data_IF_056055167246
#
_entry.id   IF_056055167246
#
_cell.length_a   1.000
_cell.length_b   1.000
_cell.length_c   1.000
_cell.angle_alpha   90.00
_cell.angle_beta   90.00
_cell.angle_gamma   90.00
#
_symmetry.space_group_name_H-M   'P 1'
#
loop_
_entity.id
_entity.type
_entity.pdbx_description
1 polymer ?
#
# COMPACT_ATOMS: atom_id res chain seq x y z
N UNK A 1 -5.20 38.55 52.36
CA UNK A 1 -4.92 40.35 51.95
C UNK A 1 -3.75 39.84 51.21
N UNK A 2 -3.87 39.48 49.68
CA UNK A 2 -4.47 39.78 48.42
C UNK A 2 -4.77 38.57 47.74
N UNK A 3 -5.94 38.14 47.62
CA UNK A 3 -6.15 37.04 46.50
C UNK A 3 -7.17 38.08 45.20
N UNK A 4 -6.07 38.90 44.65
CA UNK A 4 -6.69 39.97 43.58
C UNK A 4 -6.50 38.29 42.49
N UNK A 5 -7.49 38.48 41.62
CA UNK A 5 -7.61 37.43 41.12
C UNK A 5 -6.91 37.46 39.53
N UNK A 6 -5.76 37.01 38.89
CA UNK A 6 -5.44 36.89 37.92
C UNK A 6 -5.83 37.78 36.88
N UNK A 7 -7.57 37.37 36.86
CA UNK A 7 -7.72 38.24 35.71
C UNK A 7 -8.35 39.96 36.39
N UNK A 8 -7.97 40.33 37.50
CA UNK A 8 -8.33 41.60 38.00
C UNK A 8 -6.82 41.89 37.74
N UNK A 9 -5.82 41.56 37.97
CA UNK A 9 -4.90 42.10 37.45
C UNK A 9 -4.12 42.29 35.64
N UNK A 10 -4.77 41.28 35.11
CA UNK A 10 -4.83 41.54 33.91
C UNK A 10 -5.57 42.65 33.37
N UNK A 11 -6.84 42.96 33.70
CA UNK A 11 -7.73 44.08 33.39
C UNK A 11 -7.40 45.86 33.74
N UNK A 12 -6.00 44.91 35.22
CA UNK A 12 -5.42 46.48 35.30
C UNK A 12 -4.36 47.39 34.24
N UNK A 13 -3.97 45.81 32.78
CA UNK A 13 -3.16 46.34 32.47
C UNK A 13 -3.67 46.78 30.79
N UNK A 14 -5.48 46.29 30.26
CA UNK A 14 -5.78 46.68 29.51
C UNK A 14 -6.05 48.29 29.51
N UNK A 15 -5.39 48.80 28.14
CA UNK A 15 -5.30 50.11 28.00
C UNK A 15 -4.41 51.32 28.88
N UNK A 16 -3.56 50.57 29.65
CA UNK A 16 -2.54 51.11 30.28
C UNK A 16 -1.03 51.25 29.09
N UNK A 17 -0.66 52.74 28.61
CA UNK A 17 -0.14 53.09 28.44
C UNK A 17 1.41 52.74 28.44
N UNK A 18 1.63 52.30 29.43
CA UNK A 18 2.96 51.84 29.87
C UNK A 18 3.57 50.63 29.82
N UNK A 19 2.62 49.81 29.82
CA UNK A 19 3.01 48.19 29.67
C UNK A 19 2.41 47.76 28.01
N UNK A 20 1.54 49.04 27.55
CA UNK A 20 1.91 48.55 26.25
C UNK A 20 2.40 48.43 25.06
N UNK A 21 2.97 47.41 24.16
CA UNK A 21 3.51 47.28 23.30
C UNK A 21 3.23 47.47 21.89
N UNK A 22 1.62 47.61 21.85
CA UNK A 22 0.73 47.77 20.26
C UNK A 22 -0.42 48.76 20.62
N UNK A 23 -0.48 49.32 19.52
CA UNK A 23 -1.98 49.89 19.50
C UNK A 23 -2.74 49.66 18.36
N UNK A 24 -4.54 49.17 18.97
CA UNK A 24 -5.31 48.87 18.20
C UNK A 24 -5.90 50.50 17.22
N UNK A 25 -6.04 51.01 16.16
CA UNK A 25 -7.05 51.70 15.77
C UNK A 25 -8.25 50.92 15.28
N UNK A 26 -9.62 51.42 15.74
CA UNK A 26 -10.56 51.04 15.35
C UNK A 26 -11.29 51.58 13.92
N UNK A 27 -12.43 51.70 13.42
CA UNK A 27 -12.81 52.52 12.31
C UNK A 27 -13.43 53.60 12.55
N UNK A 28 -14.03 53.66 14.24
CA UNK A 28 -14.57 55.20 14.79
C UNK A 28 -13.10 55.91 14.90
N UNK A 29 -11.69 55.52 14.39
CA UNK A 29 -10.59 56.37 14.83
C UNK A 29 -10.21 56.31 16.25
N UNK A 30 -10.62 55.79 16.90
CA UNK A 30 -10.39 55.59 18.35
C UNK A 30 -9.07 54.59 18.76
N UNK A 31 -8.18 55.10 19.42
CA UNK A 31 -6.73 54.34 19.81
C UNK A 31 -6.71 53.15 20.91
N UNK A 32 -6.97 51.95 21.18
CA UNK A 32 -6.84 51.66 21.85
C UNK A 32 -5.29 50.87 22.68
N UNK A 33 -4.68 50.56 23.52
CA UNK A 33 -3.58 50.18 23.84
C UNK A 33 -3.54 48.93 24.20
N UNK A 34 -2.78 47.94 23.82
CA UNK A 34 -3.34 46.40 24.24
C UNK A 34 -1.59 46.10 24.32
N UNK A 35 -1.58 44.47 24.31
CA UNK A 35 -0.39 43.40 24.81
C UNK A 35 -0.31 42.71 23.57
N UNK A 36 0.52 42.65 22.69
CA UNK A 36 0.59 41.25 21.72
C UNK A 36 0.54 40.17 22.12
N UNK A 37 0.99 39.69 23.59
CA UNK A 37 1.13 38.70 23.86
C UNK A 37 -0.57 38.45 24.57
N UNK A 38 -1.00 39.57 25.02
CA UNK A 38 -2.59 39.32 25.53
C UNK A 38 -3.35 39.19 24.01
N UNK A 39 -3.11 39.56 23.61
CA UNK A 39 -4.04 39.44 21.88
C UNK A 39 -3.57 38.57 21.01
N UNK A 40 -2.38 37.63 21.32
CA UNK A 40 -1.82 36.42 20.44
C UNK A 40 -2.49 35.21 20.69
N UNK A 41 -2.72 35.32 22.32
CA UNK A 41 -3.37 34.21 22.96
C UNK A 41 -4.39 34.01 23.68
N UNK A 42 -5.11 32.97 23.86
CA UNK A 42 -6.66 32.84 24.63
C UNK A 42 -6.36 32.80 25.89
N UNK A 43 -7.39 33.33 26.81
CA UNK A 43 -7.30 33.28 28.38
C UNK A 43 -6.38 31.95 28.93
N UNK A 44 -7.36 30.73 28.49
CA UNK A 44 -6.66 29.89 28.55
C UNK A 44 -5.44 29.33 29.00
N UNK A 45 -4.69 29.85 27.32
CA UNK A 45 -2.93 30.02 27.08
C UNK A 45 -1.92 30.32 28.00
N UNK A 46 -3.11 31.47 28.17
CA UNK A 46 -1.96 32.71 29.01
C UNK A 46 -1.86 31.72 30.44
N UNK A 47 -3.02 31.39 30.98
CA UNK A 47 -2.98 30.55 32.68
C UNK A 47 -1.93 29.63 32.36
N UNK A 48 -2.03 28.50 31.10
CA UNK A 48 -0.79 27.72 31.12
C UNK A 48 0.60 28.20 31.67
N UNK A 49 0.67 28.93 30.83
CA UNK A 49 2.08 29.86 30.62
C UNK A 49 2.71 30.57 32.12
N UNK A 50 1.22 31.33 32.48
CA UNK A 50 1.96 31.85 33.80
C UNK A 50 1.88 30.66 35.29
N UNK A 51 0.65 29.50 35.07
CA UNK A 51 0.96 28.47 35.96
C UNK A 51 1.64 28.31 36.39
N UNK A 52 2.75 27.70 34.90
CA UNK A 52 3.98 26.88 34.56
C UNK A 52 5.21 28.27 35.38
N UNK A 53 5.25 29.80 34.62
CA UNK A 53 6.22 30.54 35.51
C UNK A 53 6.07 30.68 36.62
N UNK A 54 4.93 30.32 37.59
CA UNK A 54 4.89 31.18 38.93
C UNK A 54 5.20 29.41 39.54
N UNK A 55 5.12 28.37 39.10
CA UNK A 55 4.74 27.20 39.89
C UNK A 55 6.22 25.93 39.56
N UNK A 56 6.56 26.04 37.92
CA UNK A 56 7.70 25.08 36.97
C UNK A 56 6.95 23.79 36.88
N UNK A 57 5.51 24.37 37.20
CA UNK A 57 4.68 23.30 36.42
C UNK A 57 3.37 23.35 36.18
N UNK A 58 2.28 22.08 35.34
CA UNK A 58 0.98 22.72 35.47
C UNK A 58 0.10 22.01 35.92
N UNK A 59 -1.17 22.03 35.86
CA UNK A 59 -2.15 20.98 36.53
C UNK A 59 -3.07 20.79 35.62
N UNK A 60 -3.87 19.78 35.34
CA UNK A 60 -4.63 19.26 34.93
C UNK A 60 -5.95 20.07 34.76
N UNK A 61 -5.88 20.91 35.77
CA UNK A 61 -6.84 22.32 35.88
C UNK A 61 -7.20 23.45 34.60
N UNK A 62 -5.46 23.24 34.37
CA UNK A 62 -5.23 24.59 33.73
C UNK A 62 -4.71 23.66 31.85
N UNK A 63 -4.06 22.76 32.09
CA UNK A 63 -3.61 21.70 30.69
C UNK A 63 -5.02 20.48 30.49
N UNK A 64 -5.78 21.07 29.90
CA UNK A 64 -6.67 20.26 29.33
C UNK A 64 -6.80 19.69 27.58
N UNK A 65 -7.23 18.76 27.67
CA UNK A 65 -6.91 17.56 25.88
C UNK A 65 -7.48 18.94 25.12
N UNK A 66 -8.17 20.03 24.80
CA UNK A 66 -8.94 20.84 24.36
C UNK A 66 -7.50 22.09 24.43
N UNK A 67 -6.91 22.35 24.64
CA UNK A 67 -6.09 23.47 24.70
C UNK A 67 -4.85 22.97 25.26
N UNK A 68 -4.32 21.41 24.58
CA UNK A 68 -3.21 20.83 24.55
C UNK A 68 -2.26 21.77 23.53
N UNK A 69 -2.65 21.62 22.15
CA UNK A 69 -2.13 22.14 21.23
C UNK A 69 -1.68 23.56 20.99
N UNK A 70 -3.00 24.73 21.42
CA UNK A 70 -2.34 26.02 21.48
C UNK A 70 -1.63 25.77 23.15
N UNK A 71 -1.52 25.21 24.12
CA UNK A 71 -0.56 25.12 25.40
C UNK A 71 0.76 24.55 24.79
N UNK A 72 0.95 23.54 23.46
CA UNK A 72 2.32 23.68 22.99
C UNK A 72 2.66 24.56 22.69
N UNK A 73 1.70 25.34 21.28
CA UNK A 73 2.47 26.65 20.69
C UNK A 73 2.61 27.65 21.79
N UNK A 74 1.95 28.23 22.78
CA UNK A 74 2.62 29.13 23.55
C UNK A 74 3.69 28.59 24.20
N UNK A 75 4.30 27.64 24.71
CA UNK A 75 4.97 26.94 24.93
C UNK A 75 6.32 27.18 24.01
N UNK A 76 5.99 26.91 22.89
CA UNK A 76 7.20 26.65 22.10
C UNK A 76 7.61 28.23 21.00
N UNK A 77 6.37 29.35 21.44
CA UNK A 77 6.79 30.79 21.64
C UNK A 77 7.57 31.16 22.27
N UNK A 78 7.63 30.88 23.70
CA UNK A 78 7.99 31.44 24.91
C UNK A 78 9.35 30.88 24.94
N UNK A 79 9.08 29.59 24.21
CA UNK A 79 10.83 29.35 24.43
C UNK A 79 10.64 28.35 25.63
N UNK A 80 9.98 27.83 26.40
CA UNK A 80 9.37 26.98 27.34
C UNK A 80 9.79 25.35 27.29
N UNK A 81 11.01 25.16 26.98
CA UNK A 81 11.38 23.88 26.57
C UNK A 81 10.33 22.62 27.34
N UNK A 82 10.91 23.19 28.56
CA UNK A 82 10.80 21.93 29.86
C UNK A 82 9.12 21.93 30.10
N UNK A 83 8.48 23.33 30.00
CA UNK A 83 7.09 22.95 29.56
C UNK A 83 6.69 22.13 28.65
N UNK A 84 7.36 22.31 27.38
CA UNK A 84 6.58 21.35 26.46
C UNK A 84 6.96 20.01 26.59
N UNK A 85 7.53 19.40 27.33
CA UNK A 85 8.12 18.01 27.62
C UNK A 85 6.91 18.27 28.81
N UNK A 86 6.73 19.04 29.88
CA UNK A 86 5.43 18.36 30.48
C UNK A 86 4.20 18.26 29.88
N UNK A 87 4.00 19.16 29.04
CA UNK A 87 2.89 18.95 28.27
C UNK A 87 2.77 17.95 27.32
N UNK A 88 3.96 17.27 26.81
CA UNK A 88 3.69 15.92 25.85
C UNK A 88 3.71 14.87 27.18
N UNK A 89 4.06 14.64 27.79
CA UNK A 89 3.86 13.73 28.67
C UNK A 89 2.58 13.59 29.29
N UNK A 90 2.06 14.90 29.70
CA UNK A 90 0.70 14.89 30.17
C UNK A 90 -0.47 13.93 28.83
N UNK A 91 0.15 14.71 27.49
CA UNK A 91 -0.92 13.86 26.48
C UNK A 91 -0.56 12.53 26.50
N UNK A 92 0.56 11.66 26.62
CA UNK A 92 0.88 10.51 26.43
C UNK A 92 0.27 9.59 27.45
N UNK A 93 0.25 10.68 28.84
CA UNK A 93 -0.44 9.99 29.67
C UNK A 93 -2.17 9.69 29.75
N UNK A 94 -2.40 11.12 29.05
CA UNK A 94 -4.01 10.81 28.58
C UNK A 94 -4.57 9.88 27.55
N UNK A 95 -3.24 9.32 26.51
CA UNK A 95 -3.41 8.45 25.81
C UNK A 95 -3.56 6.95 26.29
N UNK A 96 -2.74 7.08 27.42
CA UNK A 96 -2.66 5.55 28.03
C UNK A 96 -4.22 5.19 28.99
N UNK A 97 -4.39 6.43 29.47
CA UNK A 97 -5.70 6.16 30.06
C UNK A 97 -6.69 5.84 29.10
N UNK A 98 -7.03 6.00 28.00
CA UNK A 98 -7.77 6.54 27.30
C UNK A 98 -7.98 5.61 25.84
N UNK A 99 -7.56 4.25 25.97
CA UNK A 99 -7.64 3.58 24.82
C UNK A 99 -8.44 3.69 23.52
N UNK A 100 -9.80 3.17 23.72
CA UNK A 100 -10.53 3.38 22.74
C UNK A 100 -10.88 4.95 21.73
N UNK A 101 -10.08 5.76 22.15
CA UNK A 101 -10.43 6.77 21.42
C UNK A 101 -8.97 7.26 21.03
N UNK A 102 -7.87 6.90 21.27
CA UNK A 102 -5.90 7.19 21.45
C UNK A 102 -6.13 7.71 19.88
N UNK A 103 -7.14 7.07 18.99
CA UNK A 103 -6.46 7.57 17.36
C UNK A 103 -6.91 9.15 17.02
N UNK A 104 -8.34 9.12 17.26
CA UNK A 104 -8.83 10.24 16.83
C UNK A 104 -8.78 11.71 17.72
N UNK A 105 -8.63 11.33 19.29
CA UNK A 105 -7.86 12.46 19.95
C UNK A 105 -6.44 12.51 19.59
N UNK A 106 -5.57 11.92 18.98
CA UNK A 106 -4.58 11.61 18.51
C UNK A 106 -4.62 12.96 16.73
N UNK A 107 -5.28 12.42 16.10
CA UNK A 107 -5.84 13.03 15.04
C UNK A 107 -6.20 14.66 15.60
N UNK A 108 -7.29 14.88 16.56
CA UNK A 108 -8.30 15.97 16.72
C UNK A 108 -6.52 16.98 17.17
N UNK A 109 -6.02 16.93 18.22
CA UNK A 109 -4.96 17.55 18.69
C UNK A 109 -3.86 17.95 17.10
N UNK A 110 -3.56 16.60 16.60
CA UNK A 110 -2.54 17.61 15.19
C UNK A 110 -3.11 18.46 14.76
N UNK A 111 -4.84 18.37 14.19
CA UNK A 111 -5.25 19.25 13.71
C UNK A 111 -4.94 20.34 14.11
N UNK A 112 -5.32 20.40 15.18
CA UNK A 112 -5.47 21.67 15.97
C UNK A 112 -3.54 21.73 16.33
N UNK A 113 -2.98 21.55 16.33
CA UNK A 113 -1.64 21.61 16.37
C UNK A 113 -1.22 22.57 15.18
N UNK A 114 -1.40 21.55 14.02
CA UNK A 114 -1.09 22.51 12.86
C UNK A 114 -1.96 23.52 12.22
N UNK A 115 -3.07 23.95 12.97
CA UNK A 115 -3.88 25.02 12.27
C UNK A 115 -2.98 26.22 13.14
N UNK A 116 -1.93 25.90 14.64
CA UNK A 116 -1.67 27.43 15.28
C UNK A 116 -0.30 26.85 14.89
N UNK A 117 0.68 25.95 14.79
CA UNK A 117 1.73 25.90 13.92
C UNK A 117 2.56 26.28 12.59
N UNK A 118 3.32 27.01 12.46
CA UNK A 118 3.59 26.77 10.75
C UNK A 118 4.77 25.65 10.38
N UNK A 119 5.42 25.01 11.55
CA UNK A 119 6.28 24.45 11.52
C UNK A 119 5.99 22.87 11.69
N UNK A 120 5.61 21.96 10.74
CA UNK A 120 5.52 20.42 11.25
C UNK A 120 6.71 19.55 12.12
N UNK A 121 7.76 20.50 12.13
CA UNK A 121 9.31 19.33 12.64
C UNK A 121 9.02 19.90 13.83
N UNK A 122 8.40 19.20 14.93
CA UNK A 122 8.54 19.02 16.23
C UNK A 122 8.23 18.03 17.23
N UNK A 123 8.58 17.88 18.31
CA UNK A 123 8.75 16.44 18.90
C UNK A 123 7.20 15.96 19.12
N UNK A 124 6.02 16.80 18.91
CA UNK A 124 5.01 16.80 19.56
C UNK A 124 4.34 16.38 18.29
N UNK A 125 4.53 16.75 17.50
CA UNK A 125 3.81 16.37 15.91
C UNK A 125 4.56 14.53 15.89
N UNK A 126 5.75 14.63 16.06
CA UNK A 126 6.31 13.13 16.11
C UNK A 126 5.27 12.11 17.14
N UNK A 127 5.59 12.30 18.59
CA UNK A 127 4.53 11.78 19.15
C UNK A 127 2.97 11.36 18.38
N UNK A 128 2.34 12.39 17.89
CA UNK A 128 0.91 12.58 17.12
C UNK A 128 1.38 11.28 16.08
N UNK A 129 2.36 11.63 15.18
CA UNK A 129 2.43 10.77 14.00
C UNK A 129 2.40 9.29 14.46
N UNK A 130 3.07 8.92 15.15
CA UNK A 130 3.86 7.68 16.14
C UNK A 130 2.27 7.34 16.39
N UNK A 131 1.33 7.89 16.96
CA UNK A 131 0.24 7.58 17.37
C UNK A 131 -0.77 7.02 16.28
N UNK A 132 -0.43 7.97 15.57
CA UNK A 132 -1.79 7.54 14.06
C UNK A 132 -1.47 6.53 13.33
N UNK A 133 0.17 6.56 12.93
CA UNK A 133 0.55 5.68 11.64
C UNK A 133 0.48 4.02 11.96
N UNK A 134 -0.23 3.22 13.29
CA UNK A 134 -0.45 2.30 13.57
C UNK A 134 -1.54 1.83 12.78
N UNK A 135 -2.39 2.69 12.91
CA UNK A 135 -3.80 2.35 12.63
C UNK A 135 -4.43 2.81 10.86
N UNK A 136 -5.10 2.21 10.42
CA UNK A 136 -5.32 2.74 8.97
C UNK A 136 -6.38 3.65 8.97
N UNK A 137 -6.39 4.85 7.87
CA UNK A 137 -6.75 6.01 7.88
C UNK A 137 -8.29 6.08 7.63
N UNK A 138 -8.59 4.95 7.59
CA UNK A 138 -10.63 5.04 7.65
C UNK A 138 -10.65 4.51 9.23
N UNK A 139 -10.03 4.88 10.44
CA UNK A 139 -10.36 4.46 11.48
C UNK A 139 -10.26 5.83 12.33
N UNK A 140 -9.94 6.77 11.16
CA UNK A 140 -9.99 8.30 11.97
C UNK A 140 -11.76 8.63 11.40
N UNK A 141 -12.27 9.44 12.59
CA UNK A 141 -13.96 10.02 11.84
C UNK A 141 -13.33 11.32 11.23
N UNK A 142 -13.92 11.55 10.12
CA UNK A 142 -13.49 12.92 9.36
C UNK A 142 -13.79 14.20 9.59
N UNK A 143 -14.51 14.06 11.12
CA UNK A 143 -14.57 15.45 11.99
C UNK A 143 -13.40 16.17 12.64
N UNK A 144 -12.45 14.97 12.78
CA UNK A 144 -11.12 15.11 13.99
C UNK A 144 -10.09 15.64 12.85
N UNK A 145 -9.95 15.79 11.64
CA UNK A 145 -8.92 15.85 10.88
C UNK A 145 -9.41 17.29 9.59
N UNK A 146 -8.65 18.45 9.96
CA UNK A 146 -8.30 19.90 9.06
C UNK A 146 -7.65 19.17 7.74
N UNK A 147 -7.42 20.03 6.65
CA UNK A 147 -7.20 19.95 5.78
C UNK A 147 -5.84 19.83 5.53
N UNK A 148 -4.82 20.66 6.70
CA UNK A 148 -3.27 20.57 6.94
C UNK A 148 -2.87 19.34 6.89
N UNK A 149 -3.76 19.18 8.74
CA UNK A 149 -3.31 17.59 9.09
C UNK A 149 -3.75 16.14 8.25
N UNK A 150 -4.66 16.31 7.20
CA UNK A 150 -4.89 15.11 6.52
C UNK A 150 -3.54 15.24 5.74
N UNK A 151 -3.50 16.36 4.78
CA UNK A 151 -1.99 16.60 3.86
C UNK A 151 -1.00 15.82 5.02
N UNK A 152 -0.18 16.24 5.98
CA UNK A 152 0.65 15.84 7.05
C UNK A 152 0.54 14.21 6.72
N UNK A 153 -0.65 13.42 7.27
CA UNK A 153 -1.00 12.25 7.17
C UNK A 153 -0.63 11.70 5.95
N UNK A 154 -1.18 12.15 4.82
CA UNK A 154 -0.66 11.78 3.19
C UNK A 154 0.89 11.52 2.55
N UNK A 155 1.49 12.54 3.15
CA UNK A 155 2.91 12.94 3.01
C UNK A 155 3.35 12.08 3.56
N UNK A 156 3.39 11.62 4.59
CA UNK A 156 4.04 10.95 5.53
C UNK A 156 3.59 9.26 6.14
N UNK A 157 3.23 9.08 5.21
CA UNK A 157 2.27 7.45 4.69
C UNK A 157 3.14 6.99 4.12
N UNK A 158 3.91 5.76 4.97
CA UNK A 158 5.50 5.07 4.25
C UNK A 158 4.27 4.22 2.44
N UNK A 159 5.11 4.05 1.62
CA UNK A 159 4.72 3.49 0.64
C UNK A 159 6.09 2.69 0.24
N UNK A 160 4.98 1.19 -0.04
CA UNK A 160 6.09 -0.07 -0.50
C UNK A 160 6.55 0.45 -1.63
N UNK A 161 8.03 0.40 -1.60
CA UNK A 161 8.77 0.72 -3.05
C UNK A 161 8.47 -0.41 -4.11
N UNK A 162 8.18 -1.18 -4.00
CA UNK A 162 7.69 -2.48 -5.08
C UNK A 162 6.42 -1.72 -5.66
N UNK A 163 6.34 -1.60 -7.33
CA UNK A 163 5.22 -1.17 -7.59
C UNK A 163 4.25 -3.03 -7.67
N UNK A 164 3.66 -2.30 -6.74
CA UNK A 164 2.21 -3.46 -6.78
C UNK A 164 1.11 -3.11 -8.39
N UNK A 165 1.08 -4.28 -8.81
CA UNK A 165 -0.13 -3.82 -9.95
C UNK A 165 -1.64 -3.38 -9.28
N UNK A 166 -1.80 -2.15 -9.29
CA UNK A 166 -3.41 -1.61 -8.74
C UNK A 166 -3.46 -2.47 -7.28
N UNK A 167 -3.63 -1.17 -6.34
CA UNK A 167 -4.04 -1.62 -5.20
C UNK A 167 -5.37 -0.35 -4.19
N UNK A 168 -5.83 -1.58 -3.80
CA UNK A 168 -6.80 -1.76 -2.71
C UNK A 168 -6.44 -0.24 -1.91
N UNK A 169 -5.38 0.01 -1.49
CA UNK A 169 -4.74 1.00 -0.55
C UNK A 169 -5.30 2.17 -0.86
N UNK A 170 -4.72 2.38 -2.24
CA UNK A 170 -5.18 3.64 -3.27
C UNK A 170 -6.47 4.07 -3.35
N UNK A 171 -7.27 3.15 -3.51
CA UNK A 171 -8.58 2.98 -3.64
C UNK A 171 -9.23 3.71 -2.24
N UNK A 172 -8.79 2.91 -1.24
CA UNK A 172 -9.00 3.04 0.23
C UNK A 172 -8.49 4.99 0.58
N UNK A 173 -7.71 5.15 0.25
CA UNK A 173 -7.17 6.85 0.66
C UNK A 173 -7.65 7.86 -0.42
N UNK A 174 -8.33 7.11 -1.44
CA UNK A 174 -9.24 8.18 -2.64
C UNK A 174 -10.66 8.16 -2.03
N UNK A 175 -10.82 7.45 -1.38
CA UNK A 175 -12.44 7.28 -0.74
C UNK A 175 -12.49 7.81 0.25
N UNK A 176 -11.33 7.55 1.13
CA UNK A 176 -11.21 8.82 2.48
C UNK A 176 -11.67 10.05 2.00
N UNK A 177 -10.64 10.49 1.28
CA UNK A 177 -10.55 11.75 1.26
C UNK A 177 -11.52 12.50 0.67
N UNK A 178 -12.46 11.95 -0.59
CA UNK A 178 -14.04 12.38 -0.46
C UNK A 178 -14.72 12.16 0.21
N UNK A 179 -14.67 11.29 0.98
CA UNK A 179 -16.12 11.22 2.29
C UNK A 179 -15.56 12.15 3.14
N UNK A 180 -14.07 12.51 3.34
CA UNK A 180 -13.53 13.58 4.32
C UNK A 180 -14.03 14.88 4.15
N UNK A 181 -13.62 15.60 2.75
CA UNK A 181 -14.11 16.82 1.89
C UNK A 181 -15.67 16.77 2.15
N UNK A 182 -16.73 15.97 1.49
CA UNK A 182 -17.99 15.94 1.71
C UNK A 182 -18.25 15.70 3.21
N UNK A 183 -17.90 15.88 4.49
CA UNK A 183 -18.49 15.66 5.52
C UNK A 183 -18.25 17.31 5.97
N UNK A 184 -16.85 18.57 5.39
CA UNK A 184 -16.69 19.33 5.80
C UNK A 184 -17.58 20.28 4.94
N UNK A 185 -18.18 19.81 4.13
CA UNK A 185 -19.44 20.64 3.04
C UNK A 185 -20.68 20.32 3.75
N UNK A 186 -21.28 19.17 3.79
CA UNK A 186 -22.67 19.01 4.88
C UNK A 186 -22.79 17.63 4.93
N UNK A 187 -24.01 17.18 5.87
CA UNK A 187 -24.28 15.99 6.28
C UNK A 187 -24.50 15.32 4.94
N UNK A 188 -25.48 16.49 4.35
CA UNK A 188 -26.34 16.24 2.57
C UNK A 188 -25.17 15.60 2.06
N UNK A 189 -23.86 16.09 1.59
CA UNK A 189 -22.79 15.88 0.65
C UNK A 189 -22.18 14.27 1.05
N UNK A 190 -22.10 14.07 2.35
CA UNK A 190 -21.69 13.18 2.97
C UNK A 190 -22.69 11.79 2.57
N UNK A 191 -24.12 11.89 3.15
CA UNK A 191 -24.78 11.01 2.65
C UNK A 191 -24.65 10.83 0.93
N UNK A 192 -25.05 11.81 0.05
CA UNK A 192 -24.71 11.83 -0.99
C UNK A 192 -23.18 10.54 -1.56
N UNK A 193 -22.40 11.09 -1.15
CA UNK A 193 -21.00 10.30 -1.76
C UNK A 193 -20.83 9.06 -1.15
N UNK A 194 -21.34 9.17 0.17
CA UNK A 194 -21.19 7.37 0.75
C UNK A 194 -21.98 6.58 0.17
N UNK A 195 -23.35 7.14 -0.77
CA UNK A 195 -24.28 6.25 -1.69
C UNK A 195 -23.67 6.30 -2.78
N UNK A 196 -22.93 6.99 -3.28
CA UNK A 196 -22.29 6.69 -4.82
C UNK A 196 -20.89 6.04 -4.85
N UNK A 197 -19.79 6.26 -4.19
CA UNK A 197 -19.03 5.79 -3.65
C UNK A 197 -18.93 4.08 -3.25
N UNK A 198 -18.97 3.07 -3.53
CA UNK A 198 -18.78 1.36 -2.97
C UNK A 198 -17.49 1.33 -1.56
N UNK A 199 -18.09 0.94 -0.76
CA UNK A 199 -16.77 0.45 0.69
C UNK A 199 -15.77 -0.64 -0.23
N UNK A 200 -14.56 -0.39 0.41
CA UNK A 200 -13.74 -1.40 -0.65
C UNK A 200 -13.82 -2.46 -0.21
N UNK A 201 -14.58 -3.20 0.83
CA UNK A 201 -15.43 -4.59 1.38
C UNK A 201 -16.06 -4.85 0.00
N UNK A 202 -17.27 -4.09 -0.52
CA UNK A 202 -18.38 -3.96 -2.04
C UNK A 202 -16.95 -4.53 -2.94
N UNK A 203 -16.04 -3.61 -3.10
CA UNK A 203 -14.72 -3.68 -4.40
C UNK A 203 -14.22 -5.17 -4.24
N UNK A 204 -14.08 -5.35 -3.16
CA UNK A 204 -13.45 -6.70 -3.13
C UNK A 204 -14.45 -7.97 -3.57
N UNK A 205 -15.55 -7.71 -3.18
CA UNK A 205 -17.08 -8.89 -3.38
C UNK A 205 -17.31 -8.79 -4.72
N UNK A 206 -17.19 -7.95 -5.57
CA UNK A 206 -17.38 -7.06 -6.70
C UNK A 206 -16.39 -8.22 -8.23
N UNK A 207 -15.27 -8.40 -7.80
CA UNK A 207 -14.37 -9.98 -8.41
C UNK A 207 -14.55 -10.84 -8.27
N UNK A 208 -15.89 -11.59 -7.81
CA UNK A 208 -16.12 -12.69 -7.70
C UNK A 208 -17.35 -13.44 -8.53
N UNK A 209 -18.45 -12.20 -8.94
CA UNK A 209 -19.40 -12.21 -9.84
C UNK A 209 -20.07 -11.31 -10.56
N UNK A 210 -20.36 -10.67 -11.65
CA UNK A 210 -21.91 -10.11 -12.50
C UNK A 210 -21.18 -8.75 -13.23
N UNK A 211 -21.06 -8.28 -14.21
CA UNK A 211 -21.19 -7.35 -14.84
C UNK A 211 -22.27 -6.52 -14.92
N UNK A 212 -22.72 -6.30 -13.24
CA UNK A 212 -23.67 -5.02 -13.37
C UNK A 212 -23.31 -3.94 -13.26
N UNK A 213 -23.82 -2.79 -14.11
CA UNK A 213 -23.51 -1.32 -13.86
C UNK A 213 -23.99 -1.19 -12.39
N UNK A 214 -22.39 -0.69 -11.60
CA UNK A 214 -22.48 -0.39 -10.34
C UNK A 214 -22.91 0.70 -9.69
N UNK A 215 -23.25 1.84 -10.64
CA UNK A 215 -23.86 3.20 -10.13
C UNK A 215 -25.07 3.61 -11.14
N UNK A 216 -26.32 3.14 -10.46
CA UNK A 216 -27.61 3.88 -10.99
C UNK A 216 -27.38 5.20 -10.77
N UNK A 217 -26.93 6.36 -11.72
CA UNK A 217 -26.55 7.94 -11.47
C UNK A 217 -28.16 8.14 -11.82
N UNK A 218 -29.37 8.21 -10.64
CA UNK A 218 -30.18 8.64 -10.96
C UNK A 218 -29.89 10.33 -10.69
N UNK A 219 -29.53 10.69 -10.14
CA UNK A 219 -29.42 12.30 -9.28
C UNK A 219 -28.14 12.57 -9.98
N UNK A 220 -28.24 13.23 -11.34
CA UNK A 220 -26.96 14.44 -12.05
C UNK A 220 -26.99 15.67 -11.20
N UNK A 221 -28.17 15.76 -11.17
CA UNK A 221 -28.77 17.17 -10.58
C UNK A 221 -28.24 17.18 -9.49
N UNK A 222 -28.09 16.57 -8.46
CA UNK A 222 -27.50 16.84 -7.08
C UNK A 222 -25.65 16.92 -7.23
N UNK A 223 -25.01 16.28 -8.35
CA UNK A 223 -23.47 16.48 -8.18
C UNK A 223 -23.16 17.68 -8.43
N UNK A 224 -23.56 18.53 -9.53
CA UNK A 224 -23.19 19.93 -9.94
C UNK A 224 -23.07 20.70 -8.58
N UNK A 225 -24.03 21.14 -7.62
CA UNK A 225 -24.20 21.71 -6.01
C UNK A 225 -22.94 21.39 -5.61
N UNK A 226 -22.21 20.32 -5.79
CA UNK A 226 -21.22 20.03 -4.76
C UNK A 226 -20.06 20.38 -5.22
N UNK A 227 -19.38 19.62 -6.74
CA UNK A 227 -18.82 19.72 -7.69
C UNK A 227 -17.45 20.43 -7.69
N UNK A 228 -17.70 21.99 -8.00
CA UNK A 228 -16.94 23.10 -7.25
C UNK A 228 -16.23 22.93 -6.02
N UNK A 229 -16.62 23.39 -4.86
CA UNK A 229 -16.44 23.04 -3.30
C UNK A 229 -15.39 21.86 -3.25
N UNK A 230 -16.07 20.46 -3.66
CA UNK A 230 -15.31 18.93 -3.52
C UNK A 230 -14.00 18.91 -4.46
N UNK A 231 -13.96 20.17 -5.45
CA UNK A 231 -12.92 20.31 -6.22
C UNK A 231 -11.85 21.07 -5.72
N UNK A 232 -11.93 22.37 -5.21
CA UNK A 232 -11.25 23.03 -4.24
C UNK A 232 -10.96 22.39 -3.08
N UNK A 233 -11.34 21.30 -2.23
CA UNK A 233 -10.62 20.73 -1.24
C UNK A 233 -9.89 19.67 -1.68
N UNK A 234 -10.30 18.66 -2.56
CA UNK A 234 -9.33 17.86 -2.60
C UNK A 234 -8.18 18.00 -3.70
N UNK A 235 -8.03 18.74 -4.26
CA UNK A 235 -6.69 18.56 -5.38
C UNK A 235 -5.75 19.06 -4.97
N UNK A 236 -5.01 19.17 -4.01
CA UNK A 236 -4.12 19.15 -3.14
C UNK A 236 -3.89 17.79 -2.74
N UNK A 237 -5.01 17.06 -1.80
CA UNK A 237 -4.71 15.90 -1.14
C UNK A 237 -4.18 15.14 -2.24
N UNK A 238 -5.43 14.87 -3.46
CA UNK A 238 -5.17 13.84 -4.34
C UNK A 238 -3.83 13.62 -5.21
N UNK A 239 -3.13 14.75 -4.83
CA UNK A 239 -1.70 14.48 -5.58
C UNK A 239 -0.82 13.64 -4.65
N UNK A 240 -1.43 13.32 -3.58
CA UNK A 240 -1.04 12.06 -2.53
C UNK A 240 -1.53 11.23 -2.83
N UNK A 241 -2.21 10.38 -3.75
CA UNK A 241 -2.74 9.23 -4.03
C UNK A 241 -2.45 9.18 -5.21
N UNK A 242 -1.47 7.90 -5.54
CA UNK A 242 -1.13 7.04 -6.98
C UNK A 242 -2.55 6.97 -7.54
N UNK A 243 -3.59 7.53 -8.25
CA UNK A 243 -4.33 7.48 -8.40
C UNK A 243 -4.44 6.40 -10.06
N UNK A 244 -3.19 6.07 -10.63
CA UNK A 244 -2.75 5.04 -11.46
C UNK A 244 -2.73 3.71 -11.10
N UNK A 245 -2.50 3.73 -10.10
CA UNK A 245 -2.58 2.76 -9.29
C UNK A 245 -3.91 2.24 -8.89
N UNK A 246 -5.30 2.81 -8.68
CA UNK A 246 -6.43 2.45 -8.17
C UNK A 246 -7.02 1.59 -9.74
N UNK A 247 -7.64 0.11 -9.62
CA UNK A 247 -7.99 -0.87 -10.38
C UNK A 247 -8.74 0.31 -12.08
N UNK A 248 -8.37 -0.32 -12.83
CA UNK A 248 -9.34 0.93 -13.84
C UNK A 248 -11.00 0.46 -14.14
N UNK A 249 -10.98 -0.48 -13.93
CA UNK A 249 -12.83 -1.08 -13.52
C UNK A 249 -13.62 0.04 -12.34
N UNK A 250 -12.54 0.44 -12.04
CA UNK A 250 -13.37 0.97 -10.92
C UNK A 250 -13.12 2.61 -11.40
N UNK A 251 -12.29 3.26 -11.90
CA UNK A 251 -11.92 4.52 -12.51
C UNK A 251 -12.81 4.87 -13.57
N UNK A 252 -13.18 3.45 -14.44
CA UNK A 252 -14.24 4.07 -15.11
C UNK A 252 -15.85 3.77 -14.97
N UNK A 253 -15.56 3.32 -14.13
CA UNK A 253 -17.32 2.71 -13.52
C UNK A 253 -17.70 3.51 -12.68
N UNK A 254 -16.60 3.71 -11.74
CA UNK A 254 -17.27 4.62 -10.78
C UNK A 254 -16.56 6.07 -10.50
N UNK A 255 -15.42 6.05 -10.82
CA UNK A 255 -14.71 7.60 -10.93
C UNK A 255 -15.12 8.45 -11.69
N UNK A 256 -14.81 7.91 -13.02
CA UNK A 256 -15.21 8.86 -14.46
C UNK A 256 -16.72 9.73 -14.22
N UNK A 257 -17.75 8.70 -13.95
CA UNK A 257 -18.88 9.09 -13.99
C UNK A 257 -19.44 10.10 -12.91
N UNK A 258 -18.59 10.16 -12.43
CA UNK A 258 -18.70 11.74 -11.14
C UNK A 258 -18.11 13.22 -12.12
N UNK A 259 -18.21 13.22 -12.94
CA UNK A 259 -17.48 14.57 -13.53
C UNK A 259 -17.73 15.12 -12.70
N UNK A 260 -16.28 15.93 -12.48
CA UNK A 260 -16.15 16.87 -11.37
C UNK A 260 -15.23 16.38 -10.06
N UNK A 261 -14.61 14.91 -10.10
CA UNK A 261 -13.89 14.98 -8.55
C UNK A 261 -12.63 14.97 -9.24
N UNK A 262 -12.45 14.83 -10.32
CA UNK A 262 -11.03 14.74 -11.16
C UNK A 262 -11.36 15.16 -12.37
N UNK A 263 -10.05 15.95 -12.57
CA UNK A 263 -10.07 17.02 -14.26
C UNK A 263 -9.85 15.75 -15.34
N UNK A 264 -10.65 16.70 -16.53
CA UNK A 264 -10.48 15.71 -17.39
C UNK A 264 -8.84 15.18 -17.98
N UNK A 265 -8.09 16.03 -17.35
CA UNK A 265 -6.48 16.07 -18.25
C UNK A 265 -6.04 15.18 -17.25
N UNK A 266 -6.31 15.16 -15.82
CA UNK A 266 -5.62 14.21 -14.50
C UNK A 266 -6.08 12.72 -15.60
N UNK A 267 -7.70 12.68 -15.27
CA UNK A 267 -8.11 11.29 -15.62
C UNK A 267 -7.51 11.25 -17.29
N UNK A 268 -7.84 11.48 -18.25
CA UNK A 268 -6.41 11.14 -19.29
C UNK A 268 -5.02 10.51 -18.85
N UNK A 269 -4.28 11.51 -18.22
CA UNK A 269 -2.89 10.97 -17.55
C UNK A 269 -3.13 9.51 -16.90
N UNK A 270 -4.26 9.35 -16.13
CA UNK A 270 -4.18 8.50 -15.27
C UNK A 270 -4.16 7.28 -15.90
N UNK A 271 -4.83 7.03 -17.04
CA UNK A 271 -5.25 5.86 -18.52
C UNK A 271 -4.19 5.97 -19.09
N UNK A 272 -3.67 7.50 -19.34
CA UNK A 272 -2.18 6.82 -20.37
C UNK A 272 -1.15 6.05 -19.06
N UNK A 273 -1.13 6.59 -17.80
CA UNK A 273 0.04 5.27 -17.53
C UNK A 273 -0.46 4.00 -17.13
N UNK A 274 -1.81 3.82 -17.06
CA UNK A 274 -2.59 2.61 -16.60
C UNK A 274 -2.28 1.70 -18.31
N UNK A 275 -2.37 2.38 -19.22
CA UNK A 275 -1.91 1.56 -20.38
C UNK A 275 -0.20 1.83 -20.94
N UNK A 276 0.50 2.14 -20.19
CA UNK A 276 1.81 2.32 -20.50
C UNK A 276 2.35 1.15 -18.90
N UNK A 277 1.85 1.18 -18.13
CA UNK A 277 1.87 0.02 -16.67
C UNK A 277 1.21 -1.62 -16.92
N UNK A 278 0.07 -1.07 -18.06
CA UNK A 278 -0.39 -2.59 -18.53
C UNK A 278 0.59 -3.57 -20.17
N UNK A 279 0.93 -2.55 -20.42
CA UNK A 279 2.22 -2.61 -21.67
C UNK A 279 3.48 -3.04 -21.17
N UNK A 280 4.13 -2.16 -20.45
CA UNK A 280 5.09 -3.23 -19.40
C UNK A 280 4.78 -4.55 -18.82
N UNK A 281 3.55 -4.61 -18.30
CA UNK A 281 3.15 -6.10 -17.86
C UNK A 281 2.62 -6.80 -19.13
N UNK A 282 2.13 -6.77 -20.19
CA UNK A 282 2.05 -7.53 -20.94
C UNK A 282 3.84 -7.90 -21.68
N UNK A 283 4.36 -6.60 -21.78
CA UNK A 283 5.53 -6.99 -22.23
C UNK A 283 6.47 -8.06 -20.92
N UNK A 284 6.24 -8.09 -19.95
CA UNK A 284 6.51 -8.96 -19.00
C UNK A 284 5.67 -10.40 -18.41
N UNK A 285 4.63 -10.20 -19.24
CA UNK A 285 4.00 -11.51 -19.67
C UNK A 285 4.31 -12.49 -21.01
N UNK A 286 5.25 -11.66 -21.15
CA UNK A 286 6.21 -12.57 -22.06
C UNK A 286 7.24 -12.67 -21.54
N UNK A 287 7.45 -12.52 -20.65
CA UNK A 287 8.98 -12.86 -19.82
C UNK A 287 8.51 -13.95 -18.59
N UNK A 288 7.50 -14.81 -18.25
CA UNK A 288 7.77 -16.23 -17.40
C UNK A 288 8.36 -16.90 -17.89
N UNK A 289 8.49 -16.81 -19.29
CA UNK A 289 9.22 -18.45 -20.05
C UNK A 289 10.31 -17.56 -20.17
N UNK A 290 11.48 -16.84 -20.00
CA UNK A 290 12.57 -17.40 -19.75
C UNK A 290 13.29 -17.74 -18.80
N UNK A 291 14.40 -18.77 -19.23
CA UNK A 291 15.17 -19.50 -18.56
C UNK A 291 16.58 -18.51 -17.67
N UNK A 292 16.53 -18.43 -16.70
CA UNK A 292 17.71 -18.13 -15.69
C UNK A 292 18.90 -18.53 -16.15
N UNK A 293 20.18 -17.48 -16.84
CA UNK A 293 21.45 -17.78 -17.15
C UNK A 293 22.29 -17.74 -15.96
N UNK A 294 21.82 -17.49 -15.07
CA UNK A 294 22.30 -18.12 -13.15
C UNK A 294 22.04 -18.51 -12.31
N UNK A 295 20.64 -19.31 -12.67
CA UNK A 295 20.04 -20.33 -11.70
C UNK A 295 20.31 -21.59 -12.82
N UNK A 296 21.31 -22.94 -13.41
CA UNK A 296 21.28 -23.86 -14.04
C UNK A 296 22.90 -24.13 -14.00
N UNK A 297 22.78 -24.95 -14.43
CA UNK A 297 23.90 -26.18 -14.26
C UNK A 297 25.05 -25.70 -14.92
N UNK A 298 26.23 -26.06 -14.65
CA UNK A 298 27.68 -25.42 -15.02
C UNK A 298 28.01 -25.38 -16.69
N UNK A 299 27.44 -27.04 -16.71
CA UNK A 299 27.81 -26.97 -18.37
C UNK A 299 26.35 -26.63 -19.30
N UNK A 300 25.57 -26.23 -18.66
CA UNK A 300 24.12 -25.72 -19.38
C UNK A 300 24.97 -24.01 -20.82
N UNK A 301 24.00 -24.02 -21.70
CA UNK A 301 24.26 -22.61 -22.05
C UNK A 301 22.66 -22.37 -22.50
N UNK A 302 22.60 -20.92 -22.69
CA UNK A 302 21.82 -20.49 -23.25
C UNK A 302 22.25 -19.96 -24.93
N UNK A 303 21.17 -20.97 -26.05
CA UNK A 303 21.13 -20.48 -27.02
C UNK A 303 20.58 -18.65 -27.53
N UNK A 304 19.51 -18.49 -26.71
CA UNK A 304 18.99 -17.48 -26.63
C UNK A 304 18.00 -17.60 -25.38
N UNK A 305 17.40 -16.65 -24.78
CA UNK A 305 16.39 -16.76 -23.56
C UNK A 305 15.55 -17.59 -23.39
N UNK A 306 14.63 -17.91 -24.31
CA UNK A 306 13.51 -19.09 -23.92
C UNK A 306 14.74 -20.69 -24.60
N UNK A 307 15.86 -21.06 -24.91
CA UNK A 307 16.54 -22.09 -25.51
C UNK A 307 17.71 -22.36 -24.75
N UNK A 308 17.46 -23.68 -23.97
CA UNK A 308 18.52 -24.25 -23.32
C UNK A 308 19.45 -25.20 -23.76
N UNK A 309 20.60 -25.64 -23.65
CA UNK A 309 21.69 -26.62 -24.74
C UNK A 309 22.19 -27.09 -23.12
N UNK A 310 22.29 -28.90 -23.46
CA UNK A 310 23.24 -28.91 -22.02
C UNK A 310 24.32 -29.70 -22.87
N UNK A 311 25.45 -29.55 -22.34
CA UNK A 311 26.84 -29.82 -22.92
C UNK A 311 27.36 -30.98 -21.53
N UNK A 312 26.45 -31.21 -20.52
CA UNK A 312 26.88 -32.28 -19.57
C UNK A 312 26.85 -33.40 -20.10
N UNK A 313 27.71 -34.07 -19.58
CA UNK A 313 27.33 -35.77 -19.50
C UNK A 313 26.74 -36.39 -18.70
N UNK A 314 26.69 -35.87 -17.53
CA UNK A 314 25.51 -36.35 -16.46
C UNK A 314 24.30 -35.24 -16.55
N UNK A 315 23.25 -35.27 -15.46
CA UNK A 315 22.39 -34.26 -15.83
C UNK A 315 22.48 -33.25 -14.54
N UNK A 316 22.17 -32.06 -15.36
CA UNK A 316 22.04 -30.68 -14.19
C UNK A 316 20.64 -30.47 -14.82
N UNK A 317 20.37 -29.22 -14.07
CA UNK A 317 18.84 -28.20 -14.20
C UNK A 317 19.00 -27.24 -14.54
N UNK A 318 17.90 -26.50 -14.96
CA UNK A 318 17.78 -24.83 -15.25
C UNK A 318 16.15 -24.77 -14.77
N UNK A 319 16.01 -23.14 -14.05
CA UNK A 319 14.40 -22.99 -13.99
C UNK A 319 14.69 -21.45 -15.09
N UNK A 320 13.24 -21.15 -14.61
CA UNK A 320 13.28 -19.72 -14.95
C UNK A 320 13.69 -18.45 -14.48
N UNK A 321 13.45 -17.43 -14.76
CA UNK A 321 14.25 -16.43 -13.55
C UNK A 321 12.87 -15.93 -12.91
N UNK A 322 11.55 -15.91 -13.30
CA UNK A 322 10.65 -15.08 -12.26
C UNK A 322 9.65 -16.38 -12.01
N UNK A 323 9.58 -16.90 -10.25
CA UNK A 323 8.63 -17.54 -10.13
C UNK A 323 7.11 -17.50 -10.35
N UNK A 324 6.70 -18.34 -10.32
CA UNK A 324 4.89 -18.49 -10.48
C UNK A 324 4.74 -18.24 -8.81
N UNK A 325 3.68 -17.87 -8.16
CA UNK A 325 3.13 -17.16 -6.98
C UNK A 325 1.80 -16.95 -7.35
N UNK A 326 0.78 -17.20 -6.42
CA UNK A 326 -0.93 -17.08 -6.19
C UNK A 326 -1.48 -17.95 -6.02
N UNK A 327 -3.09 -17.78 -6.50
CA UNK A 327 -4.22 -18.83 -6.57
C UNK A 327 -4.73 -19.28 -8.12
N UNK A 328 -3.84 -18.77 -8.98
CA UNK A 328 -4.08 -18.59 -10.52
C UNK A 328 -3.88 -20.33 -11.26
N UNK A 329 -4.19 -20.77 -12.41
CA UNK A 329 -4.08 -21.32 -13.19
C UNK A 329 -2.86 -21.22 -14.02
N UNK A 330 -1.70 -21.52 -14.45
CA UNK A 330 -0.44 -21.50 -15.29
C UNK A 330 -0.67 -22.46 -16.12
N UNK A 331 -0.01 -22.48 -17.30
CA UNK A 331 -0.48 -23.13 -18.48
C UNK A 331 1.31 -22.82 -19.36
N UNK A 332 2.17 -23.23 -20.06
CA UNK A 332 3.40 -23.05 -20.65
C UNK A 332 3.90 -24.38 -21.48
N UNK A 333 4.37 -24.37 -22.48
CA UNK A 333 5.01 -25.46 -23.21
C UNK A 333 6.07 -25.59 -22.92
N UNK A 334 6.59 -26.43 -23.36
CA UNK A 334 8.12 -27.24 -23.16
C UNK A 334 8.18 -27.77 -24.24
N UNK A 335 9.24 -27.71 -25.63
CA UNK A 335 9.15 -27.83 -26.84
C UNK A 335 10.53 -28.91 -26.63
N UNK A 336 10.94 -29.79 -26.92
CA UNK A 336 11.93 -31.07 -27.34
C UNK A 336 12.52 -30.80 -28.30
N UNK A 337 13.62 -30.01 -28.50
CA UNK A 337 14.22 -29.31 -29.29
C UNK A 337 15.47 -30.36 -29.90
N UNK A 338 16.36 -31.23 -29.05
CA UNK A 338 16.73 -32.34 -29.00
C UNK A 338 16.41 -33.19 -27.95
N UNK A 339 16.43 -34.38 -28.22
CA UNK A 339 15.88 -35.53 -27.21
C UNK A 339 17.32 -35.94 -26.36
N UNK A 340 17.17 -36.38 -25.31
CA UNK A 340 18.91 -37.01 -24.73
C UNK A 340 18.20 -37.88 -23.64
N UNK A 341 19.05 -38.96 -23.28
CA UNK A 341 18.92 -39.84 -22.35
C UNK A 341 17.93 -39.53 -21.17
N UNK A 342 16.65 -39.64 -20.67
CA UNK A 342 15.63 -39.52 -19.49
C UNK A 342 15.77 -37.70 -19.79
N UNK A 343 15.14 -37.17 -20.57
CA UNK A 343 14.72 -35.70 -20.64
C UNK A 343 13.67 -35.32 -19.59
N UNK A 344 13.91 -34.55 -18.94
CA UNK A 344 12.65 -34.21 -18.02
C UNK A 344 12.36 -32.40 -18.12
N UNK A 345 11.10 -32.62 -17.88
CA UNK A 345 10.19 -31.64 -17.86
C UNK A 345 9.86 -31.21 -16.67
N UNK A 346 9.48 -30.22 -15.91
CA UNK A 346 9.16 -30.48 -14.59
C UNK A 346 9.01 -28.76 -13.99
N UNK A 347 8.88 -28.80 -12.71
CA UNK A 347 8.85 -27.86 -11.88
C UNK A 347 9.64 -27.50 -10.72
N UNK A 348 10.22 -26.60 -10.11
CA UNK A 348 10.89 -26.52 -8.57
C UNK A 348 10.65 -25.47 -7.90
N UNK A 349 10.96 -25.61 -6.39
CA UNK A 349 10.80 -24.48 -5.57
C UNK A 349 12.36 -24.20 -5.39
N UNK A 350 13.42 -23.19 -4.57
CA UNK A 350 14.06 -23.00 -4.04
C UNK A 350 13.87 -21.94 -2.86
N UNK A 351 12.81 -21.88 -2.64
CA UNK A 351 12.51 -21.06 -1.23
C UNK A 351 13.11 -22.42 0.21
N UNK A 352 13.79 -21.84 0.96
CA UNK A 352 14.42 -22.94 2.17
C UNK A 352 15.09 -23.96 1.56
N UNK A 353 15.92 -24.24 0.58
CA UNK A 353 16.50 -24.98 -0.04
C UNK A 353 18.45 -24.38 -0.31
N UNK A 354 19.09 -25.17 -0.26
CA UNK A 354 20.42 -24.80 -0.89
C UNK A 354 20.47 -25.82 -2.07
N UNK A 355 20.50 -25.03 -2.83
CA UNK A 355 20.04 -25.53 -4.36
C UNK A 355 21.04 -25.52 -5.42
N UNK A 356 21.46 -26.68 -5.98
CA UNK A 356 22.60 -27.79 -6.85
C UNK A 356 21.99 -27.69 -8.28
N UNK A 357 22.45 -26.83 -9.07
CA UNK A 357 22.06 -27.14 -9.85
C UNK A 357 23.05 -28.12 -11.11
N UNK A 358 23.73 -28.78 -10.27
CA UNK A 358 24.49 -29.64 -11.49
C UNK A 358 24.15 -31.13 -11.18
N UNK A 359 23.50 -31.49 -10.96
CA UNK A 359 23.01 -32.91 -10.00
C UNK A 359 21.45 -33.32 -10.85
N UNK A 360 20.63 -33.91 -10.66
CA UNK A 360 19.59 -34.32 -11.57
C UNK A 360 18.32 -33.77 -10.78
N UNK A 361 17.45 -33.12 -11.18
CA UNK A 361 16.40 -32.15 -10.25
C UNK A 361 15.19 -33.54 -9.39
N UNK A 362 14.88 -34.55 -10.36
CA UNK A 362 13.89 -35.95 -9.76
C UNK A 362 14.78 -36.36 -8.61
N UNK A 363 16.05 -35.87 -8.18
CA UNK A 363 16.15 -36.58 -6.85
C UNK A 363 15.92 -35.55 -5.77
N UNK A 364 16.10 -34.29 -5.82
CA UNK A 364 15.93 -33.31 -4.97
C UNK A 364 14.37 -33.11 -4.11
N UNK A 365 14.46 -33.20 -2.86
CA UNK A 365 13.29 -32.53 -2.18
C UNK A 365 12.64 -31.54 -3.00
N UNK A 366 13.07 -30.82 -3.63
CA UNK A 366 12.70 -29.50 -4.28
C UNK A 366 12.48 -29.45 -5.75
N UNK A 367 12.25 -30.16 -6.18
CA UNK A 367 11.92 -30.83 -8.11
C UNK A 367 11.22 -31.77 -7.89
N UNK A 368 10.03 -32.03 -8.77
CA UNK A 368 9.09 -32.23 -9.41
C UNK A 368 9.27 -32.51 -10.93
N UNK A 369 9.16 -33.59 -11.29
CA UNK A 369 9.76 -34.01 -13.37
C UNK A 369 9.18 -35.00 -13.55
N UNK A 370 8.40 -34.76 -15.28
CA UNK A 370 8.53 -36.06 -15.77
C UNK A 370 9.14 -36.02 -16.46
N UNK A 371 9.68 -37.45 -16.98
CA UNK A 371 10.49 -37.81 -17.87
C UNK A 371 10.19 -38.85 -19.50
N UNK A 372 10.52 -38.27 -20.37
CA UNK A 372 10.61 -38.89 -21.49
C UNK A 372 10.46 -40.39 -21.70
N UNK A 373 10.69 -40.86 -20.44
CA UNK A 373 10.85 -42.76 -20.20
C UNK A 373 9.38 -42.83 -19.17
N UNK A 374 8.50 -42.09 -19.55
CA UNK A 374 7.09 -42.19 -19.08
C UNK A 374 7.29 -42.50 -17.48
N UNK A 375 7.74 -41.44 -16.87
CA UNK A 375 8.04 -41.89 -15.69
C UNK A 375 8.20 -40.29 -14.62
N UNK A 376 7.46 -40.28 -13.91
CA UNK A 376 7.52 -39.18 -12.82
C UNK A 376 8.14 -39.37 -11.84
N UNK A 377 9.02 -38.68 -11.61
CA UNK A 377 9.46 -38.63 -10.09
C UNK A 377 9.61 -37.20 -9.11
N UNK A 378 9.84 -37.58 -8.16
CA UNK A 378 10.04 -36.60 -6.86
C UNK A 378 10.87 -37.04 -5.39
N UNK A 379 11.31 -36.10 -5.29
CA UNK A 379 12.83 -36.41 -4.00
C UNK A 379 13.11 -37.79 -3.62
N UNK A 380 13.49 -38.51 -5.04
CA UNK A 380 14.03 -39.69 -5.24
C UNK A 380 15.18 -40.24 -4.18
N UNK A 381 16.12 -39.31 -3.94
CA UNK A 381 17.38 -39.60 -3.02
C UNK A 381 18.21 -40.01 -3.31
N UNK A 382 18.17 -41.15 -4.43
CA UNK A 382 18.65 -41.83 -5.44
C UNK A 382 19.65 -41.50 -6.79
N UNK A 383 20.58 -41.31 -6.90
CA UNK A 383 21.23 -41.07 -8.41
C UNK A 383 20.36 -42.33 -9.25
N UNK A 384 19.88 -41.62 -10.59
CA UNK A 384 19.22 -42.95 -11.58
C UNK A 384 17.85 -43.19 -10.81
N UNK A 385 16.94 -42.75 -9.68
CA UNK A 385 15.93 -43.37 -8.89
C UNK A 385 15.17 -44.31 -9.31
N UNK A 386 13.99 -44.95 -8.41
CA UNK A 386 13.35 -46.18 -8.74
C UNK A 386 12.68 -45.71 -10.27
N UNK A 387 12.71 -46.00 -11.45
CA UNK A 387 11.84 -45.84 -12.26
C UNK A 387 10.52 -46.14 -12.33
N UNK A 388 9.74 -46.36 -11.56
CA UNK A 388 8.90 -46.94 -11.04
C UNK A 388 7.39 -46.37 -11.33
N UNK A 389 7.10 -45.30 -10.95
CA UNK A 389 6.02 -44.30 -11.04
C UNK A 389 5.98 -44.04 -12.67
N UNK A 390 5.25 -44.85 -13.45
CA UNK A 390 4.93 -44.69 -14.71
C UNK A 390 3.53 -43.78 -14.84
N UNK A 391 4.11 -42.67 -15.78
CA UNK A 391 2.90 -41.71 -16.37
C UNK A 391 3.12 -41.00 -17.49
N UNK A 392 1.96 -40.91 -18.12
CA UNK A 392 1.91 -40.41 -19.43
C UNK A 392 1.91 -41.56 -20.75
N UNK A 393 2.63 -41.35 -21.70
CA UNK A 393 3.29 -41.97 -22.87
C UNK A 393 4.60 -41.69 -22.82
N UNK A 394 5.87 -41.97 -23.68
CA UNK A 394 6.97 -42.11 -24.08
C UNK A 394 7.06 -40.84 -24.63
N UNK A 395 7.67 -39.40 -24.70
CA UNK A 395 7.54 -38.17 -25.83
C UNK A 395 9.31 -38.37 -26.05
N UNK A 396 9.39 -37.88 -27.72
CA UNK A 396 10.37 -37.99 -28.46
C UNK A 396 10.60 -36.78 -28.58
N UNK A 397 11.68 -36.58 -29.73
CA UNK A 397 12.28 -34.81 -30.32
C UNK A 397 10.95 -34.20 -30.98
N UNK A 398 10.81 -33.01 -31.02
CA UNK A 398 9.75 -32.28 -31.85
C UNK A 398 8.27 -32.42 -31.11
N UNK A 399 8.07 -33.27 -30.09
CA UNK A 399 7.14 -33.39 -28.97
C UNK A 399 6.69 -31.84 -28.07
N UNK A 400 5.84 -31.24 -27.99
CA UNK A 400 5.25 -30.47 -27.04
C UNK A 400 4.85 -30.97 -25.65
N UNK A 401 5.21 -30.37 -24.73
CA UNK A 401 5.23 -30.94 -23.63
C UNK A 401 4.68 -29.55 -22.81
N UNK A 402 3.05 -29.72 -22.43
CA UNK A 402 2.60 -28.66 -21.31
C UNK A 402 2.46 -28.83 -20.65
N UNK A 403 3.15 -27.81 -19.37
CA UNK A 403 3.02 -27.87 -18.39
C UNK A 403 1.89 -27.58 -17.32
N UNK A 404 0.84 -28.16 -17.15
CA UNK A 404 -0.73 -27.10 -16.09
C UNK A 404 -0.56 -27.22 -14.61
N UNK A 405 -0.13 -26.17 -14.07
CA UNK A 405 0.43 -25.48 -12.89
C UNK A 405 -1.44 -24.75 -11.92
N UNK A 406 -1.66 -25.42 -11.47
CA UNK A 406 -2.56 -25.27 -10.37
C UNK A 406 -2.66 -24.99 -9.10
N UNK A 407 -2.34 -23.49 -8.85
CA UNK A 407 -1.66 -22.68 -7.66
C UNK A 407 -2.92 -22.96 -6.54
N UNK A 408 -3.84 -22.63 -6.98
CA UNK A 408 -5.30 -22.94 -5.93
C UNK A 408 -5.26 -24.31 -5.27
N UNK A 409 -5.32 -25.25 -6.50
CA UNK A 409 -5.50 -26.60 -5.79
C UNK A 409 -3.90 -27.33 -5.46
N UNK A 410 -2.53 -26.12 -5.70
CA UNK A 410 -1.14 -26.86 -5.30
C UNK A 410 -1.10 -28.29 -6.03
N UNK A 411 -1.17 -28.39 -7.27
CA UNK A 411 -1.06 -29.38 -8.12
C UNK A 411 -0.83 -29.18 -9.34
N UNK A 412 -0.14 -30.31 -10.26
CA UNK A 412 0.50 -30.48 -11.42
C UNK A 412 0.28 -31.35 -12.12
N UNK A 413 0.05 -30.63 -13.47
CA UNK A 413 -0.36 -32.32 -14.37
C UNK A 413 0.16 -32.17 -15.78
N UNK A 414 0.47 -32.90 -16.68
CA UNK A 414 1.27 -32.93 -18.08
C UNK A 414 0.17 -32.53 -18.99
N UNK A 415 0.16 -32.66 -20.54
CA UNK A 415 -0.30 -32.60 -21.26
C UNK A 415 1.07 -33.43 -22.42
N UNK A 416 1.02 -33.63 -23.33
CA UNK A 416 1.65 -34.03 -24.44
C UNK A 416 1.29 -34.39 -26.15
N UNK A 417 1.39 -33.13 -26.52
CA UNK A 417 0.44 -32.55 -28.07
C UNK A 417 -0.58 -32.51 -28.06
N UNK A 418 -0.72 -32.07 -26.63
CA UNK A 418 -2.36 -31.54 -26.26
C UNK A 418 -3.16 -32.63 -25.77
N UNK A 419 -2.37 -33.92 -25.50
CA UNK A 419 -3.33 -35.10 -24.69
C UNK A 419 -3.07 -34.65 -23.61
N UNK A 420 -3.94 -34.74 -22.44
CA UNK A 420 -4.16 -34.17 -21.20
C UNK A 420 -3.87 -35.39 -20.19
N UNK A 421 -3.55 -35.68 -19.36
CA UNK A 421 -2.83 -36.53 -18.52
C UNK A 421 -3.66 -36.62 -17.19
N UNK A 422 -3.68 -36.95 -16.10
CA UNK A 422 -4.09 -36.75 -14.87
C UNK A 422 -3.34 -36.38 -13.72
N UNK A 423 -3.67 -35.87 -12.79
CA UNK A 423 -2.45 -34.99 -11.90
C UNK A 423 -1.52 -35.85 -11.64
N UNK A 424 -0.33 -35.52 -12.00
CA UNK A 424 0.97 -36.00 -11.37
C UNK A 424 1.53 -35.85 -10.17
N UNK A 425 1.52 -34.46 -9.73
CA UNK A 425 1.91 -33.78 -8.07
C UNK A 425 1.10 -33.49 -7.58
N UNK A 426 0.68 -33.23 -5.79
CA UNK A 426 0.17 -32.71 -5.21
C UNK A 426 0.66 -32.40 -3.74
N UNK A 427 -0.01 -31.24 -3.55
CA UNK A 427 0.48 -30.32 -2.09
C UNK A 427 2.08 -29.88 -2.27
N UNK A 428 2.03 -28.69 -3.57
CA UNK A 428 3.25 -27.70 -4.04
C UNK A 428 3.12 -26.87 -3.26
N UNK A 429 4.55 -26.55 -2.78
CA UNK A 429 4.68 -24.90 -2.29
C UNK A 429 3.87 -24.24 -2.95
N UNK A 430 3.70 -22.61 -2.35
CA UNK A 430 3.68 -21.52 -2.88
C UNK A 430 4.21 -20.38 -3.56
N UNK A 431 5.38 -21.16 -3.67
CA UNK A 431 6.03 -20.57 -4.67
C UNK A 431 7.10 -21.53 -6.00
N UNK A 432 6.60 -21.82 -7.26
CA UNK A 432 7.29 -22.92 -7.92
C UNK A 432 7.84 -22.12 -9.20
N UNK A 433 8.90 -22.31 -9.85
CA UNK A 433 9.86 -22.32 -11.12
C UNK A 433 9.07 -23.41 -12.52
N UNK A 434 9.07 -22.77 -13.54
CA UNK A 434 9.23 -24.06 -14.29
C UNK A 434 10.73 -24.09 -14.71
N UNK A 435 11.13 -25.47 -14.65
CA UNK A 435 12.19 -26.25 -14.86
C UNK A 435 12.45 -27.61 -16.02
N UNK A 436 13.80 -27.51 -16.24
CA UNK A 436 14.21 -28.81 -17.24
C UNK A 436 15.19 -29.64 -16.34
N UNK A 437 15.37 -30.44 -16.59
CA UNK A 437 16.43 -31.34 -16.34
C UNK A 437 17.60 -32.40 -17.67
N UNK A 438 18.36 -31.94 -17.88
CA UNK A 438 18.55 -32.65 -19.11
C UNK A 438 20.62 -32.69 -19.29
N UNK A 439 20.89 -33.83 -19.61
CA UNK A 439 22.06 -34.27 -20.14
C UNK A 439 22.49 -33.44 -21.75
N UNK A 440 23.51 -34.01 -21.70
CA UNK A 440 24.38 -34.08 -23.57
C UNK A 440 23.37 -35.03 -24.12
N UNK A 441 22.67 -35.06 -25.44
CA UNK A 441 22.64 -33.51 -26.27
C UNK A 441 21.63 -33.20 -26.03
N UNK A 442 20.84 -32.58 -25.17
CA UNK A 442 19.91 -32.42 -24.62
C UNK A 442 19.43 -30.61 -24.91
N UNK A 443 17.97 -30.30 -25.53
CA UNK A 443 17.71 -29.12 -25.84
C UNK A 443 16.24 -28.74 -25.81
N UNK A 444 16.10 -27.83 -24.62
CA UNK A 444 14.88 -27.38 -24.52
C UNK A 444 14.34 -26.16 -24.91
N UNK A 445 13.08 -25.32 -25.39
CA UNK A 445 12.59 -24.49 -25.58
C UNK A 445 11.50 -23.79 -25.05
N UNK A 446 11.89 -22.95 -24.35
CA UNK A 446 9.78 -22.80 -23.38
C UNK A 446 9.28 -22.06 -23.82
N UNK A 447 8.09 -21.94 -24.40
CA UNK A 447 7.30 -20.58 -24.73
C UNK A 447 5.83 -20.96 -23.76
N UNK A 448 5.25 -19.72 -24.23
CA UNK A 448 3.93 -19.30 -23.51
C UNK A 448 3.13 -20.38 -24.21
N UNK A 449 1.66 -21.29 -23.70
CA UNK A 449 0.88 -21.75 -23.79
C UNK A 449 -0.74 -20.94 -24.79
N UNK A 450 -0.66 -21.71 -25.87
CA UNK A 450 -1.77 -20.71 -26.72
C UNK A 450 -3.07 -21.67 -26.77
#
# INVERSE_FOLDING_TARGET
>A
MYAQTLSNDLKSLLNNTLFSDIKIKGNDGVEINAHRVILAFSSGILHIILEYLYTGRVTEQTLTIEVVAEGFHGADYFLLEQLKHQIIEFFKNHLKNNNENKINLSAKVLSRLLECMESTNNEFVDVLHDSIKSYPLKSIEYSNLNDKALEYILSNTKREEKPKIFSISEYDLFHYIILWAANEISEAALSFYKSCLPSSETIKSLDRNNNSSLIDIHNIQDLTKYQTTMMKKTSSLLNHVKLEQIHPFIISNIIEPFNGLIDSKTLISIYRKQALLAGKHICLNDIPFQWDDNARGSNMYLNNMSVIVSNSPTHEWIRTTVPISGQDLFEWDIVVEVICVHFWVGICTIKGYNVDYNSWLGKQEYGWVFGSNRVICYNTQEENGPYTNKYGIEFKENDIITVHLDMRGRTCSFSINGKRYPVAFCNLPDEIYPAVSLRAPGRARIEPHQ
#
